data_IF_628785606340
#
_entry.id   IF_628785606340
#
_cell.length_a   1.000
_cell.length_b   1.000
_cell.length_c   1.000
_cell.angle_alpha   90.00
_cell.angle_beta   90.00
_cell.angle_gamma   90.00
#
_symmetry.space_group_name_H-M   'P 1'
#
loop_
_entity.id
_entity.type
_entity.pdbx_description
1 polymer ?
#
# COMPACT_ATOMS: atom_id res chain seq x y z
N UNK A 1 6.82 32.22 -0.06
CA UNK A 1 6.01 31.21 0.66
C UNK A 1 6.76 29.88 0.71
N UNK A 2 7.64 29.18 1.78
CA UNK A 2 8.06 27.98 2.16
C UNK A 2 7.24 27.00 2.21
N UNK A 3 7.63 26.21 0.80
CA UNK A 3 7.00 24.86 0.83
C UNK A 3 7.08 23.44 2.03
N UNK A 4 5.93 23.53 2.43
CA UNK A 4 5.87 22.45 3.54
C UNK A 4 5.70 20.80 3.08
N UNK A 5 7.29 20.55 2.73
CA UNK A 5 7.57 18.86 2.06
C UNK A 5 7.36 17.81 3.35
N UNK A 6 5.86 16.99 2.64
CA UNK A 6 5.46 15.75 3.89
C UNK A 6 6.40 14.49 3.30
N UNK A 7 6.97 14.44 2.54
CA UNK A 7 7.46 12.93 2.12
C UNK A 7 8.41 13.62 0.71
N UNK A 8 9.63 13.05 0.95
CA UNK A 8 10.49 13.20 -0.09
C UNK A 8 11.00 12.08 -0.15
N UNK A 9 11.30 11.28 -1.09
CA UNK A 9 11.71 10.17 -2.34
C UNK A 9 13.06 10.71 -3.16
N UNK A 10 14.23 10.22 -2.74
CA UNK A 10 14.92 10.25 -3.51
C UNK A 10 16.04 9.08 -4.03
N UNK A 11 15.94 9.21 -5.27
CA UNK A 11 16.94 7.98 -6.12
C UNK A 11 16.45 6.83 -5.09
N UNK A 12 15.12 6.49 -5.61
CA UNK A 12 14.87 5.00 -4.75
C UNK A 12 15.05 3.66 -5.98
N UNK A 13 15.61 2.52 -5.43
CA UNK A 13 15.77 1.59 -6.22
C UNK A 13 15.38 0.29 -5.41
N UNK A 14 14.65 -0.72 -5.88
CA UNK A 14 14.21 -1.77 -5.39
C UNK A 14 14.54 -2.55 -6.53
N UNK A 15 15.14 -4.14 -5.66
CA UNK A 15 15.25 -5.03 -6.52
C UNK A 15 14.72 -6.35 -5.80
N UNK A 16 14.25 -7.46 -6.42
CA UNK A 16 13.48 -8.17 -6.07
C UNK A 16 14.70 -9.91 -6.75
N UNK A 17 14.74 -10.30 -5.85
CA UNK A 17 15.79 -11.96 -6.24
C UNK A 17 14.36 -12.78 -6.77
N UNK A 18 14.25 -13.23 -8.02
CA UNK A 18 13.43 -14.24 -8.58
C UNK A 18 14.21 -15.77 -7.96
N UNK A 19 14.01 -16.10 -7.26
CA UNK A 19 14.22 -17.86 -7.34
C UNK A 19 13.36 -18.88 -8.28
N UNK A 20 14.36 -19.11 -9.56
CA UNK A 20 13.65 -20.06 -10.49
C UNK A 20 13.17 -20.60 -9.83
N UNK A 21 11.78 -21.11 -9.73
CA UNK A 21 11.75 -22.87 -10.11
C UNK A 21 12.28 -23.81 -10.71
N UNK A 22 13.36 -24.41 -9.90
CA UNK A 22 14.07 -25.36 -10.63
C UNK A 22 12.88 -26.39 -10.41
N UNK A 23 12.48 -27.49 -11.79
CA UNK A 23 11.82 -28.58 -11.40
C UNK A 23 12.96 -29.22 -10.62
N UNK A 24 12.31 -30.57 -9.97
CA UNK A 24 12.73 -31.48 -8.92
C UNK A 24 13.84 -32.52 -9.92
N UNK A 25 13.60 -32.75 -11.09
CA UNK A 25 14.05 -33.62 -11.88
C UNK A 25 15.35 -33.23 -12.41
N UNK A 26 16.07 -31.31 -12.35
CA UNK A 26 17.36 -31.52 -12.85
C UNK A 26 18.19 -30.65 -11.82
N UNK A 27 17.77 -31.07 -10.53
CA UNK A 27 18.63 -30.85 -9.45
C UNK A 27 20.26 -31.14 -9.01
N UNK A 28 20.40 -32.12 -10.55
CA UNK A 28 21.93 -33.27 -10.24
C UNK A 28 22.91 -32.79 -10.86
N UNK A 29 22.78 -31.43 -11.97
CA UNK A 29 23.83 -30.90 -13.20
C UNK A 29 23.96 -29.55 -12.65
N UNK A 30 23.13 -28.55 -11.73
CA UNK A 30 23.45 -27.02 -11.65
C UNK A 30 24.24 -26.84 -10.80
N UNK A 31 25.04 -26.65 -10.13
CA UNK A 31 25.75 -25.87 -9.06
C UNK A 31 26.17 -24.75 -9.67
N UNK A 32 25.27 -23.31 -9.40
CA UNK A 32 25.28 -21.89 -10.31
C UNK A 32 24.39 -21.49 -10.61
N UNK A 33 23.31 -21.58 -10.37
CA UNK A 33 21.58 -20.65 -10.40
C UNK A 33 22.21 -19.21 -10.05
N UNK A 34 22.57 -18.48 -11.31
CA UNK A 34 22.60 -17.09 -10.59
C UNK A 34 21.04 -16.51 -10.76
N UNK A 35 20.60 -16.01 -9.14
CA UNK A 35 19.39 -15.39 -9.01
C UNK A 35 18.76 -14.28 -9.67
N UNK A 36 17.76 -14.50 -10.79
CA UNK A 36 17.33 -13.19 -11.75
C UNK A 36 17.38 -12.52 -10.54
N UNK A 37 17.83 -10.86 -10.93
CA UNK A 37 17.20 -9.80 -10.56
C UNK A 37 15.87 -9.13 -11.24
N UNK A 38 15.20 -8.82 -10.27
CA UNK A 38 14.12 -7.73 -10.79
C UNK A 38 14.24 -6.29 -10.63
N UNK A 39 14.39 -5.51 -10.84
CA UNK A 39 14.46 -3.99 -10.65
C UNK A 39 13.30 -3.61 -10.43
N UNK A 40 12.42 -3.84 -9.61
CA UNK A 40 11.18 -2.98 -9.63
C UNK A 40 11.23 -1.57 -9.42
N UNK A 41 12.16 -1.08 -8.91
CA UNK A 41 12.31 0.32 -8.81
C UNK A 41 13.54 0.59 -9.00
N UNK A 42 13.61 2.06 -9.96
CA UNK A 42 15.69 2.11 -11.20
C UNK A 42 15.49 3.44 -10.67
N UNK A 43 16.14 4.20 -9.60
CA UNK A 43 15.81 5.43 -9.06
C UNK A 43 14.32 6.86 -9.15
N UNK A 44 14.18 6.17 -8.48
CA UNK A 44 12.49 7.13 -8.63
C UNK A 44 12.45 8.52 -7.51
N UNK A 45 12.43 9.74 -7.63
CA UNK A 45 12.81 10.64 -6.88
C UNK A 45 11.52 11.66 -7.38
N UNK A 46 10.57 11.83 -6.33
CA UNK A 46 9.77 12.98 -5.70
C UNK A 46 9.61 13.47 -4.21
N UNK A 47 8.66 15.09 -4.47
CA UNK A 47 8.32 15.01 -3.20
C UNK A 47 6.59 15.62 -3.28
N UNK A 48 6.48 15.50 -1.65
CA UNK A 48 5.19 15.92 -1.97
C UNK A 48 4.85 16.99 -0.99
N UNK A 49 4.22 17.86 -1.60
CA UNK A 49 3.61 18.88 -0.52
C UNK A 49 2.60 18.89 0.39
N UNK A 50 2.71 19.50 1.72
CA UNK A 50 1.64 19.50 2.82
C UNK A 50 0.02 19.94 1.86
N UNK A 51 -1.12 19.19 2.04
CA UNK A 51 -2.59 19.02 1.40
C UNK A 51 -2.32 18.75 -0.22
N UNK A 52 -1.09 18.11 -0.78
CA UNK A 52 -1.30 18.06 -2.30
C UNK A 52 -1.07 16.29 -2.14
N UNK A 53 -2.31 16.12 -3.48
CA UNK A 53 -2.14 14.57 -3.88
C UNK A 53 -1.39 14.41 -4.93
N UNK A 54 -0.45 12.92 -4.80
CA UNK A 54 0.40 12.35 -5.83
C UNK A 54 -0.34 11.45 -6.48
N UNK A 55 -0.58 11.29 -7.59
CA UNK A 55 -1.40 10.27 -8.55
C UNK A 55 0.23 9.33 -8.89
N UNK A 56 -0.04 7.72 -8.60
CA UNK A 56 1.14 7.17 -9.41
C UNK A 56 0.25 5.99 -10.55
N UNK A 57 0.34 6.63 -11.71
CA UNK A 57 -0.22 5.77 -12.69
C UNK A 57 0.89 4.54 -13.22
N UNK A 58 0.81 4.00 -14.29
CA UNK A 58 1.34 2.92 -15.40
C UNK A 58 0.97 1.28 -14.86
N UNK A 59 1.15 0.85 -16.03
CA UNK A 59 1.20 -0.65 -16.24
C UNK A 59 0.94 -1.45 -15.43
N UNK A 60 0.47 -2.64 -15.27
CA UNK A 60 0.74 -3.64 -14.62
C UNK A 60 2.51 -4.39 -14.06
N UNK A 61 2.53 -4.27 -12.85
CA UNK A 61 4.12 -4.90 -12.52
C UNK A 61 4.97 -3.72 -12.82
N UNK A 62 4.79 -2.43 -13.16
CA UNK A 62 5.91 -0.98 -13.28
C UNK A 62 6.38 -0.32 -11.57
N UNK A 63 5.51 -1.39 -10.58
CA UNK A 63 6.06 -1.17 -9.44
C UNK A 63 5.86 -0.14 -8.22
N UNK A 64 4.27 0.00 -9.28
CA UNK A 64 3.49 1.60 -7.95
C UNK A 64 3.33 0.56 -6.57
N UNK A 65 2.66 -0.55 -6.31
CA UNK A 65 2.80 -1.18 -5.20
C UNK A 65 4.12 -1.18 -4.31
N UNK A 66 5.42 -2.01 -4.97
CA UNK A 66 6.68 -1.85 -4.69
C UNK A 66 6.66 -0.52 -3.62
N UNK A 67 6.66 0.62 -4.59
CA UNK A 67 7.12 1.53 -4.50
C UNK A 67 6.09 2.47 -3.04
N UNK A 68 4.88 2.33 -2.92
CA UNK A 68 3.77 2.30 -1.75
C UNK A 68 4.17 1.63 -0.70
N UNK A 69 4.48 0.33 -0.94
CA UNK A 69 4.94 -0.44 0.52
C UNK A 69 6.04 0.18 0.83
N UNK A 70 7.27 0.41 -0.12
CA UNK A 70 8.07 0.92 0.30
C UNK A 70 8.17 2.31 1.48
N UNK A 71 7.44 3.46 0.57
CA UNK A 71 6.72 4.70 1.16
C UNK A 71 6.47 4.25 3.24
N UNK A 72 5.24 2.96 2.52
CA UNK A 72 5.31 2.80 3.98
C UNK A 72 5.64 1.87 5.32
N UNK A 73 7.23 1.90 4.75
CA UNK A 73 8.49 1.40 5.61
C UNK A 73 8.33 -0.59 5.60
N UNK A 74 7.35 -0.84 4.61
CA UNK A 74 7.49 -2.32 4.39
C UNK A 74 8.62 -3.12 3.78
N UNK A 75 9.23 -1.96 3.32
CA UNK A 75 10.39 -2.71 2.29
C UNK A 75 11.90 -1.23 2.52
N UNK A 76 12.69 -1.90 3.00
CA UNK A 76 13.89 -0.80 2.93
C UNK A 76 14.32 -1.01 1.41
N UNK A 77 14.99 0.24 1.19
CA UNK A 77 15.13 0.58 -0.51
C UNK A 77 16.80 -0.07 -0.12
N UNK A 78 17.09 -0.69 -1.61
CA UNK A 78 18.30 -1.48 -1.85
C UNK A 78 19.00 -0.11 -2.10
N UNK A 79 18.79 1.30 -2.68
CA UNK A 79 19.51 2.41 -2.40
C UNK A 79 18.78 3.71 -3.00
N UNK A 80 19.13 4.88 -2.17
CA UNK A 80 18.11 6.46 -1.97
C UNK A 80 17.56 6.36 -0.69
N UNK A 81 16.79 6.88 -0.36
CA UNK A 81 16.01 7.62 0.66
C UNK A 81 14.74 7.58 0.65
N UNK A 82 13.98 7.61 1.67
CA UNK A 82 12.51 7.74 2.09
C UNK A 82 12.92 9.30 3.31
N UNK A 83 12.05 10.17 3.30
CA UNK A 83 12.29 10.41 4.65
C UNK A 83 10.61 11.21 4.62
N UNK A 84 10.04 10.97 5.53
CA UNK A 84 8.78 11.62 5.96
C UNK A 84 8.43 12.88 6.82
N UNK A 85 9.56 13.43 6.76
CA UNK A 85 9.63 14.56 8.05
C UNK A 85 9.10 14.43 9.08
N UNK A 86 9.05 13.84 9.81
CA UNK A 86 8.07 13.13 10.98
C UNK A 86 6.29 12.97 10.72
N UNK A 87 6.29 12.63 9.61
CA UNK A 87 5.08 12.45 9.01
C UNK A 87 4.52 10.91 9.67
N UNK A 88 3.18 10.35 9.79
CA UNK A 88 3.12 8.58 9.47
C UNK A 88 2.47 8.09 8.74
N UNK A 89 2.56 7.17 8.08
CA UNK A 89 1.82 6.93 6.87
C UNK A 89 0.69 5.33 7.31
N UNK A 90 -0.38 5.74 6.46
CA UNK A 90 -1.33 4.47 6.53
C UNK A 90 -1.81 3.91 5.02
N UNK A 91 -0.68 3.17 4.87
CA UNK A 91 -1.43 2.37 3.81
C UNK A 91 -2.54 2.03 3.69
N UNK A 92 -3.69 2.15 3.08
CA UNK A 92 -5.11 2.34 2.79
C UNK A 92 -5.16 1.20 1.34
N UNK A 93 -5.71 0.21 1.61
CA UNK A 93 -6.32 -0.72 0.14
C UNK A 93 -7.73 -0.79 0.25
N UNK A 94 -8.12 -0.99 -1.06
CA UNK A 94 -9.56 -0.50 -1.05
C UNK A 94 -10.37 -1.73 -0.83
N UNK A 95 -11.27 -1.79 0.08
CA UNK A 95 -12.06 -3.16 0.68
C UNK A 95 -11.04 -4.13 1.69
N UNK A 96 -9.98 -3.66 2.38
CA UNK A 96 -8.70 -4.01 3.09
C UNK A 96 -10.39 -4.27 4.89
N UNK A 97 -10.78 -5.71 4.76
CA UNK A 97 -11.30 -5.99 6.09
C UNK A 97 -12.74 -5.83 5.51
N UNK A 98 -13.13 -6.06 4.15
CA UNK A 98 -14.86 -5.94 3.43
C UNK A 98 -15.12 -7.31 3.57
N UNK A 99 -16.16 -7.72 4.33
CA UNK A 99 -16.50 -9.51 3.98
C UNK A 99 -17.55 -9.28 3.03
N UNK A 100 -17.55 -10.09 1.89
CA UNK A 100 -19.17 -10.06 1.16
C UNK A 100 -20.26 -10.04 1.54
N UNK A 101 -20.11 -11.08 2.52
CA UNK A 101 -20.95 -12.03 3.80
C UNK A 101 -21.40 -11.31 4.47
N UNK A 102 -21.10 -10.02 4.81
CA UNK A 102 -21.69 -8.67 5.72
C UNK A 102 -22.30 -7.94 4.80
N UNK A 103 -23.47 -7.33 5.79
CA UNK A 103 -24.03 -5.95 5.46
C UNK A 103 -22.51 -4.55 5.02
N UNK A 104 -22.86 -3.60 4.39
CA UNK A 104 -22.56 -2.55 4.32
C UNK A 104 -22.01 -1.85 6.23
N UNK A 105 -23.01 -2.00 7.17
CA UNK A 105 -23.08 -1.58 8.02
C UNK A 105 -21.82 -2.26 9.08
N UNK A 106 -22.10 -3.64 8.78
CA UNK A 106 -21.61 -4.64 9.27
C UNK A 106 -19.69 -4.44 9.05
N UNK A 107 -19.38 -4.09 7.56
CA UNK A 107 -18.37 -3.83 7.22
C UNK A 107 -17.45 -2.72 7.75
N UNK A 108 -18.83 -1.47 7.90
CA UNK A 108 -17.66 -0.30 8.95
C UNK A 108 -17.41 -0.88 10.05
N UNK A 109 -18.09 -1.03 11.01
CA UNK A 109 -17.64 -1.62 12.30
C UNK A 109 -16.10 -2.73 11.89
N UNK A 110 -16.11 -3.89 10.97
CA UNK A 110 -15.55 -4.67 10.80
C UNK A 110 -14.16 -3.67 10.37
N UNK A 111 -13.69 -3.06 9.48
CA UNK A 111 -12.96 -2.04 8.69
C UNK A 111 -12.77 -1.08 9.88
N UNK A 112 -13.24 -0.26 10.57
CA UNK A 112 -13.08 0.45 11.77
C UNK A 112 -12.26 -0.30 13.03
N UNK A 113 -12.40 -1.49 13.62
CA UNK A 113 -11.79 -2.60 14.02
C UNK A 113 -10.37 -2.42 13.65
N UNK A 114 -9.89 -2.85 12.35
CA UNK A 114 -8.88 -3.33 11.47
C UNK A 114 -8.40 -2.22 11.43
N UNK A 115 -9.08 -0.86 11.67
CA UNK A 115 -7.78 0.54 11.95
C UNK A 115 -7.58 0.70 13.05
N UNK A 116 -8.06 -0.19 14.15
CA UNK A 116 -7.51 0.49 15.64
C UNK A 116 -8.55 1.17 15.87
N UNK A 117 -9.87 1.61 15.37
CA UNK A 117 -11.00 2.19 16.28
C UNK A 117 -12.02 1.55 17.42
N UNK A 118 -11.58 2.16 18.29
CA UNK A 118 -13.18 1.46 18.95
C UNK A 118 -14.25 1.42 18.24
N UNK A 119 -15.22 0.72 19.42
CA UNK A 119 -16.56 0.51 18.48
C UNK A 119 -17.54 1.44 18.80
N UNK A 120 -17.06 2.47 20.10
CA UNK A 120 -17.57 3.44 20.47
C UNK A 120 -17.36 4.73 19.34
N UNK A 121 -16.05 4.84 18.48
CA UNK A 121 -15.56 6.05 18.35
C UNK A 121 -15.95 5.19 16.68
N UNK A 122 -16.09 4.54 16.26
CA UNK A 122 -17.24 3.64 14.73
C UNK A 122 -18.37 3.77 14.92
N UNK A 123 -19.30 4.35 15.98
CA UNK A 123 -20.35 3.92 16.33
C UNK A 123 -20.66 5.78 16.15
N UNK A 124 -20.07 6.64 16.81
CA UNK A 124 -19.87 8.19 16.23
C UNK A 124 -20.03 8.42 14.79
N UNK A 125 -18.84 7.96 14.19
CA UNK A 125 -18.82 8.00 13.31
C UNK A 125 -19.99 7.43 12.11
N UNK A 126 -20.01 6.59 12.44
CA UNK A 126 -21.31 5.46 11.45
C UNK A 126 -22.28 6.63 10.51
N UNK A 127 -22.89 7.52 11.10
CA UNK A 127 -24.09 8.05 10.13
C UNK A 127 -23.51 9.24 9.09
N UNK A 128 -21.81 9.79 9.54
CA UNK A 128 -21.24 10.37 8.48
C UNK A 128 -20.99 9.86 7.54
N UNK A 129 -20.18 8.23 7.73
CA UNK A 129 -19.42 7.24 6.84
C UNK A 129 -20.79 6.56 6.27
N UNK A 130 -21.98 6.81 6.50
CA UNK A 130 -23.17 6.22 5.72
C UNK A 130 -23.43 7.27 4.96
N UNK A 131 -23.70 8.43 5.26
CA UNK A 131 -23.98 9.47 4.91
C UNK A 131 -23.14 10.26 2.91
N UNK A 132 -21.82 10.19 3.84
CA UNK A 132 -20.73 9.93 2.67
C UNK A 132 -20.29 9.03 1.56
N UNK A 133 -20.69 7.41 1.69
CA UNK A 133 -20.94 6.48 0.98
C UNK A 133 -22.42 6.93 0.02
N UNK A 134 -23.61 7.40 0.34
CA UNK A 134 -24.51 7.40 -0.45
C UNK A 134 -24.98 6.44 -1.40
N UNK A 135 -25.32 5.26 -0.36
CA UNK A 135 -26.05 4.01 -1.18
C UNK A 135 -27.11 4.01 -0.85
N UNK A 136 -27.64 4.47 -0.20
CA UNK A 136 -29.01 4.42 0.26
C UNK A 136 -29.56 2.72 1.22
N UNK A 137 -30.72 2.27 0.99
CA UNK A 137 -30.66 0.72 1.58
C UNK A 137 -29.95 -0.28 1.48
N UNK A 138 -28.75 0.04 0.12
CA UNK A 138 -28.30 -1.35 -0.02
C UNK A 138 -26.58 -1.31 1.47
N UNK A 139 -26.64 -0.18 2.52
CA UNK A 139 -25.96 -0.39 3.68
C UNK A 139 -26.89 -1.29 4.56
N UNK A 140 -27.17 -2.10 3.96
CA UNK A 140 -28.32 -2.98 5.17
C UNK A 140 -27.86 -4.46 4.82
N UNK A 141 -27.85 -4.54 3.11
CA UNK A 141 -27.26 -5.83 2.58
C UNK A 141 -25.91 -6.29 1.95
N UNK A 142 -25.50 -7.51 1.95
CA UNK A 142 -24.54 -7.83 1.62
C UNK A 142 -23.65 -7.55 0.24
#
# INVERSE_FOLDING_TARGET
MEKNITVTVKNLHITYKSLKKTSIRASWKQIGHKAELFHALKGVSFEIEEGKILGIIGKNGSGKSTMLKAIAGIFSPDKGSIDLHGNSISLLSIGVGFNRKLTGKENIYLSGMLLGFSEEEIKRKEKEIIKFADIGDFINKP
#
